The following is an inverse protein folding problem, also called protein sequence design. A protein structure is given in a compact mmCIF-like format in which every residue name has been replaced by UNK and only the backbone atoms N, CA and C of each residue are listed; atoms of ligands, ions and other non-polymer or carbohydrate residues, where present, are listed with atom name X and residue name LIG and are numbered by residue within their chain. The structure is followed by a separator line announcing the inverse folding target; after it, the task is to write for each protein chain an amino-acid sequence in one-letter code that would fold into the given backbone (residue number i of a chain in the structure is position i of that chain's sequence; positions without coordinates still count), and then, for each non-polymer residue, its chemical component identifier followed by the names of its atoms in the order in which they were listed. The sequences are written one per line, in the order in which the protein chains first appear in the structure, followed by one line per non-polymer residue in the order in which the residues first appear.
data_IF_738169473862
#
_entry.id   IF_738169473862
#
_cell.length_a   1.000
_cell.length_b   1.000
_cell.length_c   1.000
_cell.angle_alpha   90.00
_cell.angle_beta   90.00
_cell.angle_gamma   90.00
#
_symmetry.space_group_name_H-M   'P 1'
#
loop_
_entity.id
_entity.type
_entity.pdbx_description
1 polymer ?
#
# COMPACT_ATOMS: atom_id res chain seq x y z
N UNK A 1 55.68 45.76 -65.55
CA UNK A 1 55.35 44.25 -65.27
C UNK A 1 53.81 44.46 -64.63
N UNK A 2 52.91 44.82 -65.66
CA UNK A 2 51.97 44.14 -66.47
C UNK A 2 50.70 43.57 -65.81
N UNK A 3 49.95 44.30 -65.62
CA UNK A 3 48.65 43.92 -65.63
C UNK A 3 47.46 42.85 -65.77
N UNK A 4 48.83 42.67 -67.16
CA UNK A 4 47.85 41.10 -68.09
C UNK A 4 48.04 40.00 -66.70
N UNK A 5 49.53 39.62 -66.19
CA UNK A 5 49.70 38.56 -65.72
C UNK A 5 48.52 38.45 -64.47
N UNK A 6 48.43 39.81 -63.71
CA UNK A 6 46.90 39.08 -62.48
C UNK A 6 46.04 38.81 -63.13
N UNK A 7 45.28 39.02 -63.83
CA UNK A 7 44.24 38.82 -64.60
C UNK A 7 44.77 37.24 -65.17
N UNK A 8 45.40 37.02 -65.46
CA UNK A 8 45.64 35.36 -65.92
C UNK A 8 46.02 34.40 -65.06
N UNK A 9 46.49 35.26 -63.83
CA UNK A 9 46.56 34.33 -62.52
C UNK A 9 45.76 34.18 -61.39
N UNK A 10 44.14 35.26 -61.99
CA UNK A 10 42.37 34.98 -61.23
C UNK A 10 41.99 33.94 -62.05
N UNK A 11 41.88 34.00 -63.32
CA UNK A 11 41.78 33.11 -64.07
C UNK A 11 42.01 31.48 -64.21
N UNK A 12 43.15 31.28 -64.25
CA UNK A 12 43.72 30.19 -63.46
C UNK A 12 43.51 29.49 -62.02
N UNK A 13 43.58 30.46 -61.24
CA UNK A 13 42.77 29.96 -59.65
C UNK A 13 41.53 29.80 -59.93
N UNK A 14 40.62 30.29 -60.64
CA UNK A 14 39.11 30.13 -60.21
C UNK A 14 39.05 28.79 -61.35
N UNK A 15 39.34 28.33 -62.31
CA UNK A 15 39.56 27.22 -63.36
C UNK A 15 40.27 26.14 -62.28
N UNK A 16 41.02 26.52 -61.48
CA UNK A 16 41.77 25.12 -60.81
C UNK A 16 40.42 24.92 -59.41
N UNK A 17 39.76 25.96 -58.58
CA UNK A 17 39.20 25.82 -57.91
C UNK A 17 37.57 25.11 -58.49
N UNK A 18 36.91 25.19 -59.67
CA UNK A 18 36.13 24.94 -60.41
C UNK A 18 36.43 23.27 -60.62
N UNK A 19 37.62 23.13 -61.49
CA UNK A 19 38.54 21.84 -61.65
C UNK A 19 38.09 21.10 -60.31
N UNK A 20 38.57 21.62 -59.24
CA UNK A 20 38.84 20.46 -57.81
C UNK A 20 37.38 20.35 -57.18
N UNK A 21 36.36 21.22 -57.19
CA UNK A 21 34.33 21.23 -56.91
C UNK A 21 34.17 19.95 -57.98
N UNK A 22 34.75 20.24 -58.81
CA UNK A 22 34.31 19.04 -60.38
C UNK A 22 34.76 17.82 -59.78
N UNK A 23 36.01 17.76 -59.62
CA UNK A 23 36.65 16.02 -59.23
C UNK A 23 36.43 15.36 -57.86
N UNK A 24 36.10 16.75 -56.84
CA UNK A 24 35.36 16.40 -55.37
C UNK A 24 33.67 15.43 -56.15
N UNK A 25 32.76 16.81 -56.87
CA UNK A 25 31.72 16.05 -57.53
C UNK A 25 31.47 14.58 -57.44
N UNK A 26 32.22 14.56 -58.87
CA UNK A 26 32.80 14.07 -59.22
C UNK A 26 33.36 12.01 -58.61
N UNK A 27 33.73 12.72 -57.67
CA UNK A 27 34.06 11.54 -56.52
C UNK A 27 33.14 10.67 -55.55
N UNK A 28 32.38 11.94 -55.28
CA UNK A 28 31.26 11.83 -54.25
C UNK A 28 29.92 10.31 -55.38
N UNK A 29 30.10 11.43 -56.68
CA UNK A 29 28.69 10.37 -57.55
C UNK A 29 29.91 8.77 -57.79
N UNK A 30 31.20 8.92 -57.91
CA UNK A 30 31.77 7.54 -57.84
C UNK A 30 31.67 6.63 -56.37
N UNK A 31 31.70 7.42 -55.73
CA UNK A 31 31.36 7.08 -54.29
C UNK A 31 29.81 5.93 -54.54
N UNK A 32 29.25 6.82 -54.74
CA UNK A 32 27.43 6.84 -54.66
C UNK A 32 27.48 5.50 -55.74
N UNK A 33 27.65 5.13 -56.96
CA UNK A 33 27.37 4.59 -58.51
C UNK A 33 28.48 3.34 -57.57
N UNK A 34 29.52 3.06 -57.24
CA UNK A 34 30.11 1.95 -56.77
C UNK A 34 29.49 1.30 -55.30
N UNK A 35 28.91 0.60 -55.93
CA UNK A 35 27.67 -0.42 -54.94
C UNK A 35 28.42 -1.02 -53.62
N UNK A 36 28.55 -0.19 -52.72
CA UNK A 36 29.21 0.43 -51.55
C UNK A 36 28.92 -0.90 -50.29
N UNK A 37 28.69 -2.35 -50.64
CA UNK A 37 28.56 -2.93 -49.89
C UNK A 37 29.77 -3.04 -48.58
N UNK A 38 30.63 -2.51 -48.67
CA UNK A 38 31.97 -2.95 -47.85
C UNK A 38 32.31 -1.37 -46.85
N UNK A 39 31.38 -0.22 -47.14
CA UNK A 39 31.32 1.03 -46.35
C UNK A 39 30.58 0.35 -45.36
N UNK A 40 29.58 -0.18 -45.49
CA UNK A 40 28.26 -0.46 -44.24
C UNK A 40 28.71 -1.75 -43.07
N UNK A 41 30.20 -2.50 -43.33
CA UNK A 41 30.78 -3.28 -42.55
C UNK A 41 32.13 -2.41 -41.99
N UNK A 42 32.34 -1.44 -41.96
CA UNK A 42 33.37 -0.95 -40.95
C UNK A 42 32.80 -0.30 -39.74
N UNK A 43 33.67 -1.20 -38.86
CA UNK A 43 33.02 -0.96 -37.35
C UNK A 43 33.07 0.25 -37.40
N UNK A 44 34.35 0.94 -37.59
CA UNK A 44 34.07 2.58 -37.54
C UNK A 44 32.93 3.47 -37.88
N UNK A 45 32.35 3.20 -38.76
CA UNK A 45 31.03 3.97 -38.70
C UNK A 45 29.83 3.51 -37.45
N UNK A 46 29.87 2.15 -37.51
CA UNK A 46 28.64 1.94 -36.68
C UNK A 46 29.65 2.02 -34.85
N UNK A 47 30.78 2.49 -34.59
CA UNK A 47 31.15 2.91 -33.54
C UNK A 47 30.87 4.29 -33.35
N UNK A 48 30.92 5.33 -34.72
CA UNK A 48 30.68 6.73 -34.51
C UNK A 48 29.55 7.04 -34.27
N UNK A 49 28.27 5.87 -35.05
CA UNK A 49 26.94 5.94 -34.74
C UNK A 49 26.57 5.47 -33.24
N UNK A 50 26.72 4.90 -32.98
CA UNK A 50 26.63 4.47 -31.28
C UNK A 50 27.32 5.44 -30.25
N UNK A 51 28.31 5.89 -30.51
CA UNK A 51 29.20 7.12 -30.20
C UNK A 51 27.82 7.93 -29.49
N UNK A 52 27.65 8.93 -31.31
CA UNK A 52 26.83 9.88 -31.30
C UNK A 52 25.61 9.17 -30.94
N UNK A 53 24.40 8.06 -30.64
CA UNK A 53 23.87 8.15 -30.00
C UNK A 53 23.63 8.09 -28.65
N UNK A 54 24.54 7.66 -28.29
CA UNK A 54 25.02 7.23 -26.60
C UNK A 54 25.68 9.44 -26.46
N UNK A 55 26.04 9.98 -26.87
CA UNK A 55 26.18 11.62 -26.80
C UNK A 55 25.31 12.68 -26.99
N UNK A 56 24.17 11.82 -27.53
CA UNK A 56 22.75 12.62 -28.00
C UNK A 56 22.00 12.13 -26.55
N UNK A 57 21.76 10.83 -26.45
CA UNK A 57 21.00 10.66 -25.09
C UNK A 57 21.74 10.79 -23.84
N UNK A 58 22.84 10.91 -23.81
CA UNK A 58 23.81 11.64 -22.59
C UNK A 58 22.99 12.95 -22.80
N UNK A 59 23.57 13.93 -23.51
CA UNK A 59 23.17 15.71 -23.77
C UNK A 59 21.50 15.62 -22.95
N UNK A 60 20.64 14.36 -23.82
CA UNK A 60 19.10 14.84 -23.76
C UNK A 60 18.85 14.27 -22.16
N UNK A 61 19.72 13.46 -21.92
CA UNK A 61 19.91 13.08 -20.30
C UNK A 61 19.99 14.57 -19.06
N UNK A 62 21.44 15.07 -19.50
CA UNK A 62 21.68 15.97 -19.04
C UNK A 62 20.72 17.28 -19.05
N UNK A 63 20.61 17.46 -20.31
CA UNK A 63 19.42 18.82 -20.67
C UNK A 63 18.04 18.20 -19.64
N UNK A 64 17.74 17.06 -19.61
CA UNK A 64 16.40 17.03 -18.85
C UNK A 64 16.55 17.26 -16.94
N UNK A 65 17.85 16.76 -16.71
CA UNK A 65 18.43 17.11 -15.41
C UNK A 65 18.71 18.54 -15.31
N UNK A 66 18.89 19.24 -16.44
CA UNK A 66 19.21 21.00 -16.47
C UNK A 66 18.01 21.64 -16.13
N UNK A 67 16.70 21.27 -16.96
CA UNK A 67 15.57 21.64 -16.84
C UNK A 67 14.48 21.21 -15.35
N UNK A 68 15.38 20.49 -14.64
CA UNK A 68 14.41 19.87 -13.34
C UNK A 68 14.36 21.36 -12.36
N UNK A 69 13.45 21.76 -11.78
CA UNK A 69 13.41 22.68 -11.32
C UNK A 69 13.13 22.01 -10.09
N UNK A 70 14.82 22.59 -8.81
CA UNK A 70 14.30 21.86 -7.76
C UNK A 70 13.64 21.79 -6.74
N UNK A 71 12.54 23.02 -6.71
CA UNK A 71 11.30 23.30 -6.02
C UNK A 71 10.05 22.52 -6.53
N UNK A 72 10.15 21.64 -7.24
CA UNK A 72 9.08 20.56 -7.60
C UNK A 72 9.60 18.97 -7.60
N UNK A 73 8.49 18.32 -6.80
CA UNK A 73 8.45 16.64 -7.14
C UNK A 73 8.42 16.29 -8.54
N UNK A 74 6.94 16.84 -9.26
CA UNK A 74 6.75 16.38 -10.43
C UNK A 74 6.67 17.90 -11.13
N UNK A 75 7.00 18.35 -12.06
CA UNK A 75 7.36 19.12 -13.13
C UNK A 75 6.72 18.73 -14.83
N UNK A 76 5.63 18.59 -14.64
CA UNK A 76 4.61 18.41 -16.26
C UNK A 76 3.73 19.21 -17.04
N UNK A 77 3.61 19.67 -18.09
CA UNK A 77 2.75 21.10 -18.31
C UNK A 77 1.39 20.71 -17.70
N UNK A 78 0.70 19.30 -17.36
CA UNK A 78 -0.85 19.17 -17.02
C UNK A 78 -0.88 18.95 -15.21
N UNK A 79 0.57 19.02 -14.83
CA UNK A 79 0.59 18.59 -13.23
C UNK A 79 2.12 19.30 -12.37
N UNK A 80 2.07 20.27 -11.64
CA UNK A 80 2.86 20.49 -10.90
C UNK A 80 2.80 20.28 -10.02
N UNK A 81 3.88 19.66 -8.66
CA UNK A 81 4.07 19.14 -7.43
C UNK A 81 5.03 19.68 -6.95
N UNK A 82 4.83 20.45 -5.80
CA UNK A 82 5.95 21.56 -5.05
C UNK A 82 6.62 20.61 -3.67
N UNK A 83 8.08 20.47 -4.08
CA UNK A 83 8.50 20.10 -3.23
C UNK A 83 8.59 20.82 -1.63
N UNK A 84 7.90 20.60 -1.09
CA UNK A 84 7.50 20.83 0.50
C UNK A 84 8.62 20.44 1.70
N UNK A 85 9.13 20.94 2.48
CA UNK A 85 9.97 20.80 3.51
C UNK A 85 8.65 20.35 4.55
N UNK A 86 8.98 19.28 5.51
CA UNK A 86 8.57 19.38 6.17
C UNK A 86 8.48 20.32 7.48
N UNK A 87 9.70 20.52 7.25
CA UNK A 87 10.19 21.56 8.88
C UNK A 87 10.26 23.03 8.48
N UNK A 88 9.40 23.89 7.03
CA UNK A 88 9.59 24.75 6.91
C UNK A 88 9.23 26.11 8.26
N UNK A 89 9.67 26.98 8.13
CA UNK A 89 9.36 27.88 9.34
C UNK A 89 8.35 28.36 9.41
N UNK A 90 7.41 28.04 8.36
CA UNK A 90 5.52 28.51 8.52
C UNK A 90 4.94 27.42 9.24
N UNK A 91 5.60 26.33 9.22
CA UNK A 91 4.35 24.73 10.06
C UNK A 91 4.89 24.23 11.22
N UNK A 92 6.15 24.90 11.46
CA UNK A 92 6.97 24.24 12.73
C UNK A 92 6.75 24.22 13.87
N UNK A 93 6.04 25.85 14.27
CA UNK A 93 5.34 25.93 15.69
C UNK A 93 4.00 24.57 15.55
N UNK A 94 3.36 24.39 14.31
CA UNK A 94 2.25 23.56 14.55
C UNK A 94 3.17 22.00 14.60
N UNK A 95 4.13 21.81 14.66
CA UNK A 95 4.45 20.36 14.94
C UNK A 95 4.70 20.16 16.10
N UNK A 96 3.95 19.40 16.94
CA UNK A 96 4.54 18.74 18.27
C UNK A 96 5.26 17.06 17.72
N UNK A 97 6.24 17.59 18.60
CA UNK A 97 6.42 15.55 18.84
C UNK A 97 5.57 15.03 19.98
N UNK A 98 5.76 13.95 19.23
CA UNK A 98 4.49 12.89 20.17
C UNK A 98 5.29 11.63 20.32
N UNK A 99 5.59 11.34 22.01
CA UNK A 99 6.38 10.55 22.23
C UNK A 99 5.68 9.39 21.77
N UNK A 100 6.05 8.15 22.01
CA UNK A 100 5.38 6.39 21.81
C UNK A 100 3.90 6.13 22.58
N UNK A 101 2.56 6.26 22.29
CA UNK A 101 1.86 6.19 23.36
C UNK A 101 1.90 4.62 24.35
N UNK A 102 2.12 4.61 25.25
CA UNK A 102 2.75 3.58 26.38
C UNK A 102 1.43 3.16 26.49
N UNK A 103 1.19 1.66 26.50
CA UNK A 103 -0.19 0.98 27.18
C UNK A 103 0.55 0.14 28.38
N UNK A 104 0.02 0.52 29.48
CA UNK A 104 1.07 0.08 30.89
C UNK A 104 0.04 -1.28 31.64
N UNK A 105 0.69 -2.08 31.94
CA UNK A 105 0.32 -2.72 32.56
C UNK A 105 1.27 -4.37 32.67
N UNK A 106 0.84 -5.79 33.16
CA UNK A 106 1.63 -6.96 32.80
C UNK A 106 2.06 -7.20 31.45
N UNK A 107 2.72 -7.84 31.15
CA UNK A 107 2.57 -8.49 29.36
C UNK A 107 1.68 -9.67 29.65
N UNK A 108 1.06 -9.82 27.85
CA UNK A 108 0.07 -10.36 27.83
C UNK A 108 0.81 -12.01 28.03
N UNK A 109 -0.55 -13.00 28.73
CA UNK A 109 0.05 -14.48 28.97
C UNK A 109 -0.84 -14.95 28.60
N UNK A 110 -1.50 -14.99 27.23
CA UNK A 110 -2.43 -15.67 26.04
C UNK A 110 -1.77 -15.03 24.73
N UNK A 111 -1.73 -15.56 24.00
CA UNK A 111 -1.44 -15.62 22.52
C UNK A 111 -2.19 -16.42 21.95
N UNK A 112 -2.98 -16.32 20.25
CA UNK A 112 -3.34 -17.15 19.30
C UNK A 112 -2.49 -17.79 18.44
N UNK A 113 -2.33 -18.85 18.10
CA UNK A 113 -1.43 -19.39 17.51
C UNK A 113 -2.44 -20.18 15.97
N UNK A 114 -1.69 -20.54 15.10
CA UNK A 114 -1.81 -20.66 13.57
C UNK A 114 -2.46 -22.09 14.15
N UNK A 115 -4.05 -22.04 13.33
CA UNK A 115 -4.67 -23.44 13.43
C UNK A 115 -5.89 -22.91 14.28
N UNK A 116 -6.05 -22.01 14.74
CA UNK A 116 -7.10 -21.45 15.75
C UNK A 116 -7.39 -21.57 17.11
N UNK A 117 -5.68 -22.31 17.49
CA UNK A 117 -5.97 -22.07 19.30
C UNK A 117 -5.58 -21.44 20.25
N UNK A 118 -5.47 -21.22 21.27
CA UNK A 118 -5.23 -20.08 21.97
C UNK A 118 -4.07 -20.71 22.97
N UNK A 119 -2.50 -20.10 23.06
CA UNK A 119 -1.67 -20.94 23.99
C UNK A 119 -1.30 -20.24 25.16
N UNK A 120 -1.54 -20.84 26.07
CA UNK A 120 -0.86 -19.98 27.57
C UNK A 120 0.87 -19.55 27.77
N UNK A 121 1.15 -18.51 28.06
CA UNK A 121 2.99 -18.52 28.41
C UNK A 121 3.01 -18.77 29.77
N UNK A 122 3.15 -19.41 30.32
CA UNK A 122 3.56 -20.46 31.60
C UNK A 122 4.44 -19.23 32.89
N UNK A 123 5.64 -19.17 31.57
CA UNK A 123 6.45 -17.87 32.32
C UNK A 123 6.03 -16.96 32.64
N UNK A 124 5.05 -16.36 31.69
CA UNK A 124 4.84 -14.67 32.05
C UNK A 124 3.89 -14.88 33.29
N UNK A 125 2.98 -15.95 33.20
CA UNK A 125 2.20 -16.20 34.43
C UNK A 125 2.75 -15.96 35.82
N UNK A 126 3.81 -16.63 35.97
CA UNK A 126 4.60 -17.25 37.31
C UNK A 126 5.13 -15.86 37.55
N UNK A 127 6.15 -14.76 36.54
CA UNK A 127 6.97 -14.07 36.94
C UNK A 127 5.89 -12.93 36.98
N UNK A 128 4.95 -12.42 36.28
CA UNK A 128 4.18 -11.33 36.18
C UNK A 128 2.85 -11.37 36.90
N UNK A 129 2.68 -12.77 37.43
CA UNK A 129 0.72 -12.72 38.02
C UNK A 129 1.05 -13.71 39.34
N UNK A 130 2.02 -14.12 39.43
CA UNK A 130 2.64 -15.09 40.33
C UNK A 130 1.50 -16.07 40.65
N UNK A 131 1.04 -16.78 39.41
CA UNK A 131 0.38 -17.60 39.83
C UNK A 131 0.47 -18.83 38.57
N UNK A 132 0.02 -19.96 38.68
CA UNK A 132 0.24 -21.22 37.50
C UNK A 132 -0.57 -21.32 36.50
N UNK A 133 -0.78 -22.36 35.41
CA UNK A 133 -1.58 -22.44 34.52
C UNK A 133 -2.66 -23.17 35.14
N UNK A 134 -2.09 -24.28 36.30
CA UNK A 134 -2.93 -24.92 37.19
C UNK A 134 -4.32 -23.91 37.76
N UNK A 135 -3.84 -22.30 38.38
CA UNK A 135 -4.93 -21.78 39.31
C UNK A 135 -5.36 -20.75 38.29
N UNK A 136 -5.80 -20.90 36.68
CA UNK A 136 -6.40 -20.07 35.75
C UNK A 136 -7.70 -21.22 35.46
N UNK A 137 -8.35 -20.40 35.15
CA UNK A 137 -9.80 -21.52 34.67
C UNK A 137 -10.61 -20.00 33.59
N UNK A 138 -10.39 -20.78 32.10
CA UNK A 138 -10.81 -19.79 31.20
C UNK A 138 -12.10 -20.49 30.37
N UNK A 139 -12.69 -19.32 30.38
CA UNK A 139 -13.89 -19.65 29.36
C UNK A 139 -13.52 -18.83 27.87
N UNK A 140 -14.63 -19.12 26.76
CA UNK A 140 -14.55 -18.65 25.65
C UNK A 140 -16.37 -18.33 24.97
N UNK A 141 -16.48 -16.78 24.62
CA UNK A 141 -17.27 -16.49 23.88
C UNK A 141 -17.24 -16.16 22.42
N UNK A 142 -17.84 -17.03 21.61
CA UNK A 142 -17.82 -16.67 20.26
C UNK A 142 -18.20 -15.01 19.37
N UNK A 143 -17.70 -14.63 18.86
CA UNK A 143 -17.89 -12.90 18.68
C UNK A 143 -18.38 -13.65 16.58
N UNK A 144 -19.78 -13.44 16.53
CA UNK A 144 -20.15 -13.38 15.21
C UNK A 144 -20.71 -12.45 14.57
N UNK A 145 -20.81 -12.17 12.95
CA UNK A 145 -21.12 -10.90 12.23
C UNK A 145 -22.93 -11.86 12.56
N UNK A 146 -23.67 -10.32 12.96
CA UNK A 146 -25.13 -10.18 13.47
C UNK A 146 -25.32 -9.63 11.65
N UNK A 147 -26.48 -10.56 11.21
CA UNK A 147 -26.58 -9.64 9.95
C UNK A 147 -27.82 -9.22 10.32
N UNK A 148 -28.03 -7.76 8.87
CA UNK A 148 -29.32 -6.70 9.40
C UNK A 148 -30.41 -7.44 9.19
N UNK A 149 -31.79 -7.51 10.16
CA UNK A 149 -32.87 -7.94 9.87
C UNK A 149 -33.84 -6.78 9.41
N UNK A 150 -35.01 -7.07 8.83
CA UNK A 150 -35.96 -5.81 8.32
C UNK A 150 -36.05 -4.79 9.61
N UNK A 151 -35.69 -3.75 9.24
CA UNK A 151 -35.86 -2.90 10.48
C UNK A 151 -34.61 -2.14 10.87
N UNK A 152 -33.47 -3.10 11.12
CA UNK A 152 -31.96 -2.32 11.43
C UNK A 152 -31.38 -2.18 9.97
N UNK A 153 -31.33 -1.39 9.57
CA UNK A 153 -31.04 -0.45 8.69
C UNK A 153 -29.21 -0.38 8.64
N UNK A 154 -28.59 -0.55 9.49
CA UNK A 154 -26.67 -0.74 9.88
C UNK A 154 -26.21 -2.11 10.37
N UNK A 155 -25.16 -1.99 9.86
CA UNK A 155 -24.28 -3.20 10.03
C UNK A 155 -23.17 -2.39 11.28
N UNK A 156 -24.01 -2.37 12.51
CA UNK A 156 -23.35 -1.88 13.98
C UNK A 156 -23.53 -2.61 14.82
N UNK A 157 -23.88 -3.79 14.49
CA UNK A 157 -24.03 -4.84 16.62
C UNK A 157 -23.46 -6.33 15.92
N UNK A 158 -23.48 -7.11 16.50
CA UNK A 158 -22.61 -8.19 16.45
C UNK A 158 -23.26 -9.40 17.39
N UNK A 159 -22.90 -10.56 17.29
CA UNK A 159 -23.18 -11.32 18.24
C UNK A 159 -22.24 -11.98 19.05
N UNK A 160 -22.47 -12.21 20.33
CA UNK A 160 -22.12 -13.27 21.09
C UNK A 160 -22.86 -14.23 21.63
N UNK A 161 -21.65 -15.40 21.02
CA UNK A 161 -22.26 -16.71 21.68
C UNK A 161 -22.67 -16.99 22.85
N UNK A 162 -23.16 -17.76 23.75
CA UNK A 162 -23.08 -18.34 24.87
C UNK A 162 -21.60 -18.74 25.57
N UNK A 163 -20.88 -19.11 26.95
CA UNK A 163 -20.00 -19.38 27.48
C UNK A 163 -19.31 -21.29 26.67
N UNK A 164 -18.51 -21.11 26.51
CA UNK A 164 -17.76 -22.54 27.00
C UNK A 164 -16.37 -22.57 27.04
N UNK A 165 -16.31 -23.96 27.93
CA UNK A 165 -14.76 -24.19 28.31
C UNK A 165 -13.25 -23.95 27.36
N UNK A 166 -12.75 -22.80 27.59
CA UNK A 166 -11.00 -23.05 27.06
C UNK A 166 -10.39 -24.21 27.21
N UNK A 167 -10.30 -24.91 26.36
CA UNK A 167 -9.33 -25.77 26.51
C UNK A 167 -7.60 -25.19 25.93
N UNK A 168 -7.03 -24.66 26.22
CA UNK A 168 -5.82 -24.01 26.00
C UNK A 168 -5.21 -24.89 24.57
N UNK A 169 -4.58 -24.60 23.75
CA UNK A 169 -3.83 -25.44 22.80
C UNK A 169 -4.65 -26.20 21.80
N UNK A 170 -6.15 -26.35 21.76
CA UNK A 170 -7.11 -26.66 21.56
C UNK A 170 -7.40 -26.14 19.90
N UNK A 171 -7.95 -26.37 18.84
CA UNK A 171 -8.64 -25.08 17.95
C UNK A 171 -9.91 -25.03 18.16
N UNK A 172 -10.37 -23.89 17.71
CA UNK A 172 -11.75 -23.47 18.01
C UNK A 172 -11.76 -23.42 16.75
N UNK A 173 -12.89 -23.79 16.48
CA UNK A 173 -13.61 -23.44 14.99
C UNK A 173 -14.71 -22.28 15.47
N UNK A 174 -14.19 -21.15 16.01
CA UNK A 174 -14.55 -19.84 15.42
C UNK A 174 -13.50 -18.56 14.85
N UNK A 175 -14.28 -17.42 14.18
CA UNK A 175 -12.72 -16.45 14.14
C UNK A 175 -12.34 -15.60 15.13
N UNK A 176 -13.41 -15.17 15.91
CA UNK A 176 -13.27 -14.09 16.71
C UNK A 176 -13.97 -14.73 17.74
N UNK A 177 -12.99 -14.31 19.06
CA UNK A 177 -13.21 -15.08 20.59
C UNK A 177 -13.42 -13.76 21.31
N UNK A 178 -14.05 -13.79 22.78
CA UNK A 178 -13.65 -13.26 23.96
C UNK A 178 -13.71 -14.21 24.69
N UNK A 179 -12.07 -13.88 25.39
CA UNK A 179 -11.76 -15.26 26.78
C UNK A 179 -11.87 -14.29 27.68
N UNK A 180 -12.00 -14.90 28.91
CA UNK A 180 -12.72 -14.66 30.06
C UNK A 180 -11.60 -15.75 31.10
N UNK A 181 -11.05 -14.92 31.86
CA UNK A 181 -10.12 -16.21 32.74
C UNK A 181 -10.03 -15.41 34.23
N UNK A 182 -10.68 -16.50 34.60
CA UNK A 182 -10.39 -16.44 36.47
C UNK A 182 -9.12 -16.92 36.83
N UNK A 183 -8.36 -15.45 37.61
CA UNK A 183 -6.58 -15.86 37.86
C UNK A 183 -7.03 -16.04 39.59
N UNK A 184 -7.86 -16.95 40.47
CA UNK A 184 -8.04 -17.63 41.55
C UNK A 184 -7.54 -16.27 42.58
N UNK A 185 -8.58 -15.55 43.16
CA UNK A 185 -8.78 -14.06 44.08
C UNK A 185 -7.81 -12.87 43.26
N UNK A 186 -7.36 -12.82 42.52
CA UNK A 186 -7.39 -11.68 41.44
C UNK A 186 -8.50 -11.31 40.74
N UNK A 187 -8.59 -9.68 39.60
CA UNK A 187 -9.36 -9.74 39.14
C UNK A 187 -9.34 -10.33 37.66
N UNK A 188 -10.31 -10.55 36.98
CA UNK A 188 -10.47 -11.43 35.95
C UNK A 188 -9.85 -10.62 34.91
N UNK A 189 -9.37 -11.42 33.69
CA UNK A 189 -8.88 -11.53 32.82
C UNK A 189 -9.43 -11.62 31.50
N UNK A 190 -9.74 -10.53 30.79
CA UNK A 190 -10.43 -10.14 29.27
C UNK A 190 -9.33 -9.95 28.36
N UNK A 191 -9.37 -10.85 26.95
CA UNK A 191 -8.80 -10.35 26.13
C UNK A 191 -9.56 -11.12 24.83
N UNK A 192 -8.99 -10.25 24.08
CA UNK A 192 -10.24 -10.34 22.61
C UNK A 192 -9.02 -11.34 21.46
N UNK A 193 -9.82 -11.95 20.30
CA UNK A 193 -8.60 -13.02 19.91
C UNK A 193 -9.42 -12.67 18.27
N UNK A 194 -8.84 -12.56 17.10
CA UNK A 194 -8.63 -12.86 15.95
C UNK A 194 -7.90 -14.73 15.96
N UNK A 195 -8.69 -15.17 15.99
CA UNK A 195 -8.02 -16.67 15.83
C UNK A 195 -7.50 -16.74 14.21
N UNK A 196 -6.33 -16.95 14.32
CA UNK A 196 -5.49 -17.80 13.02
C UNK A 196 -5.98 -19.14 12.37
N UNK A 197 -7.16 -19.42 12.04
CA UNK A 197 -7.26 -20.38 11.20
C UNK A 197 -7.45 -20.80 9.74
N UNK A 198 -7.42 -21.94 9.23
CA UNK A 198 -7.94 -21.83 7.90
C UNK A 198 -9.08 -22.26 7.88
N UNK A 199 -9.79 -22.08 7.44
CA UNK A 199 -11.70 -22.43 7.30
C UNK A 199 -12.06 -23.63 6.13
N UNK A 200 -12.29 -24.68 6.54
CA UNK A 200 -12.19 -25.78 5.79
C UNK A 200 -13.29 -25.74 4.51
N UNK A 201 -14.29 -25.06 4.62
CA UNK A 201 -15.37 -24.14 3.27
C UNK A 201 -14.20 -23.51 2.21
N UNK A 202 -13.74 -22.82 2.92
CA UNK A 202 -12.91 -21.98 1.65
C UNK A 202 -11.52 -23.18 1.11
N UNK A 203 -10.77 -23.35 2.09
CA UNK A 203 -10.05 -24.28 1.38
C UNK A 203 -10.14 -25.26 0.47
N UNK A 204 -11.39 -25.86 0.91
CA UNK A 204 -11.94 -26.87 -0.63
C UNK A 204 -12.56 -26.27 -1.85
N UNK A 205 -12.99 -24.90 -1.88
CA UNK A 205 -12.86 -23.77 -2.84
C UNK A 205 -12.08 -23.46 -3.80
N UNK A 206 -11.19 -22.76 -2.56
CA UNK A 206 -9.72 -22.30 -3.51
C UNK A 206 -8.78 -23.34 -3.83
N UNK A 207 -9.12 -24.53 -3.45
CA UNK A 207 -7.95 -25.80 -4.10
C UNK A 207 -8.48 -26.02 -5.13
N UNK A 208 -10.08 -25.70 -5.77
CA UNK A 208 -9.99 -26.30 -7.23
C UNK A 208 -9.72 -24.48 -8.05
N UNK A 209 -9.16 -23.63 -7.54
CA UNK A 209 -9.16 -23.09 -8.49
C UNK A 209 -7.47 -22.52 -8.68
N UNK A 210 -7.12 -22.91 -9.80
CA UNK A 210 -5.55 -22.57 -10.19
C UNK A 210 -4.93 -21.76 -9.92
N UNK A 211 -3.51 -21.53 -8.80
CA UNK A 211 -3.09 -20.62 -8.08
C UNK A 211 -2.47 -19.45 -9.69
N UNK A 212 -2.45 -17.88 -8.95
CA UNK A 212 -2.29 -17.69 -9.80
C UNK A 212 -0.31 -17.72 -9.85
N UNK A 213 0.24 -17.38 -11.15
CA UNK A 213 1.63 -17.12 -11.31
C UNK A 213 2.37 -16.35 -11.76
N UNK A 214 3.13 -15.41 -11.16
CA UNK A 214 3.66 -16.05 -9.57
C UNK A 214 2.60 -15.92 -8.57
N UNK A 215 3.55 -16.60 -7.36
CA UNK A 215 1.88 -17.05 -6.16
C UNK A 215 2.67 -16.08 -5.32
N UNK A 216 1.71 -14.58 -5.39
CA UNK A 216 2.57 -13.11 -4.50
C UNK A 216 1.36 -13.27 -3.21
N UNK A 217 1.63 -13.13 -1.89
CA UNK A 217 0.61 -12.46 -1.84
C UNK A 217 0.61 -10.52 -1.68
N UNK A 218 -1.04 -9.76 -1.40
CA UNK A 218 -1.16 -8.64 -1.38
C UNK A 218 -1.46 -8.36 0.06
N UNK A 219 -0.61 -7.50 0.52
CA UNK A 219 -1.12 -6.79 1.57
C UNK A 219 -1.13 -4.96 1.24
N UNK A 220 -2.81 -4.87 2.20
CA UNK A 220 -2.73 -3.21 1.79
C UNK A 220 -2.98 -2.52 3.24
N UNK A 221 -1.97 -1.63 3.35
CA UNK A 221 -1.79 -1.19 4.70
C UNK A 221 -2.53 0.20 4.74
N UNK A 222 -3.29 1.08 5.21
CA UNK A 222 -3.82 2.63 5.17
C UNK A 222 -3.54 2.67 6.77
N UNK A 223 -3.40 4.04 7.02
CA UNK A 223 -3.01 4.28 8.07
C UNK A 223 -4.38 5.94 8.17
N UNK A 224 -5.31 6.33 8.95
CA UNK A 224 -6.02 7.33 8.80
C UNK A 224 -5.46 8.36 10.11
N UNK A 225 -5.59 9.40 9.86
CA UNK A 225 -5.29 10.32 8.40
C UNK A 225 -4.40 11.10 8.72
N UNK A 226 -3.22 10.78 7.63
CA UNK A 226 -1.57 11.00 7.53
C UNK A 226 -1.25 11.40 5.86
N UNK A 227 -0.89 12.72 6.40
CA UNK A 227 0.03 13.56 4.98
C UNK A 227 1.02 12.83 4.88
N UNK A 228 1.83 13.43 3.37
CA UNK A 228 2.90 13.22 3.52
C UNK A 228 4.36 13.70 4.12
N UNK A 229 3.61 15.04 4.96
CA UNK A 229 4.83 15.95 5.61
C UNK A 229 4.74 15.03 6.82
N UNK A 230 3.23 15.00 7.85
CA UNK A 230 3.32 13.98 8.83
C UNK A 230 3.87 13.21 9.08
N UNK A 231 4.19 12.00 7.71
CA UNK A 231 4.39 11.01 7.94
C UNK A 231 6.27 11.11 7.82
N UNK A 232 6.62 12.08 7.25
CA UNK A 232 8.13 12.25 7.07
C UNK A 232 8.44 12.63 8.38
N UNK A 233 7.58 13.59 9.60
CA UNK A 233 7.84 14.07 10.66
C UNK A 233 7.55 13.21 11.88
N UNK A 234 6.55 11.92 11.70
CA UNK A 234 6.66 11.23 12.58
C UNK A 234 7.09 9.65 12.47
N UNK A 235 7.07 9.21 11.26
CA UNK A 235 7.36 7.70 11.15
C UNK A 235 9.32 7.74 10.43
N UNK A 236 9.91 7.99 11.61
CA UNK A 236 11.10 8.11 11.34
C UNK A 236 11.56 6.96 11.25
N UNK A 237 11.51 6.01 11.95
CA UNK A 237 12.12 5.08 11.41
C UNK A 237 11.66 3.93 10.70
N UNK A 238 10.27 3.75 9.88
CA UNK A 238 9.70 3.34 9.15
C UNK A 238 10.27 4.49 7.91
N UNK A 239 10.34 5.20 7.94
CA UNK A 239 10.83 6.14 6.44
C UNK A 239 12.34 6.18 6.45
N UNK A 240 13.35 5.72 7.44
CA UNK A 240 14.34 5.20 7.02
C UNK A 240 14.90 3.85 6.77
N UNK A 241 13.76 3.18 7.19
CA UNK A 241 14.01 1.34 6.56
C UNK A 241 13.60 1.64 5.54
N UNK A 242 12.46 2.40 4.53
CA UNK A 242 11.85 2.21 3.37
C UNK A 242 12.97 2.83 2.33
N UNK A 243 13.70 3.79 2.65
CA UNK A 243 14.57 5.02 2.23
C UNK A 243 15.89 3.75 1.82
N UNK A 244 15.80 2.84 2.60
CA UNK A 244 17.28 2.14 2.88
C UNK A 244 17.11 0.74 1.85
N UNK A 245 15.57 0.32 1.48
CA UNK A 245 15.50 -1.05 0.78
C UNK A 245 15.32 -0.22 -0.72
N UNK A 246 16.07 -1.47 -1.21
CA UNK A 246 16.03 -0.92 -2.91
C UNK A 246 14.82 -1.27 -3.69
N UNK A 247 13.68 -2.43 -2.89
CA UNK A 247 12.99 -2.77 -3.41
C UNK A 247 11.41 -1.82 -3.22
N UNK A 248 11.46 -0.65 -2.40
CA UNK A 248 10.27 0.13 -2.43
C UNK A 248 10.27 0.83 -3.59
N UNK A 249 9.31 1.56 -4.06
CA UNK A 249 8.71 2.61 -4.88
C UNK A 249 7.79 3.67 -3.74
N UNK A 250 8.77 4.45 -4.13
CA UNK A 250 7.98 5.63 -3.32
C UNK A 250 7.23 6.55 -4.71
N UNK A 251 5.70 6.67 -4.49
CA UNK A 251 4.85 7.05 -5.78
C UNK A 251 4.76 8.67 -5.05
N UNK A 252 5.75 9.34 -5.55
CA UNK A 252 5.82 10.48 -5.35
C UNK A 252 4.83 11.85 -5.86
N UNK A 253 4.45 11.10 -6.59
CA UNK A 253 3.00 12.44 -7.19
C UNK A 253 1.77 11.72 -7.16
N UNK A 254 1.61 10.43 -6.00
CA UNK A 254 0.48 10.01 -5.73
C UNK A 254 -0.33 11.13 -4.26
N UNK A 255 -1.50 11.24 -4.83
CA UNK A 255 -2.75 12.36 -4.15
C UNK A 255 -4.18 12.05 -3.81
N UNK A 256 -4.90 12.27 -2.78
CA UNK A 256 -5.76 11.94 -2.29
C UNK A 256 -6.80 12.57 -3.72
N UNK A 257 -7.86 12.23 -4.02
CA UNK A 257 -9.09 12.36 -4.69
C UNK A 257 -10.21 13.24 -3.99
N UNK A 258 -10.48 12.72 -2.76
CA UNK A 258 -11.64 13.63 -1.84
C UNK A 258 -10.77 14.01 -0.61
N UNK A 259 -11.53 14.58 0.19
CA UNK A 259 -11.81 15.03 1.59
C UNK A 259 -11.05 13.83 2.70
N UNK A 260 -12.53 12.60 2.45
CA UNK A 260 -12.64 11.74 3.86
C UNK A 260 -11.91 10.63 2.77
N UNK A 261 -11.82 9.57 4.06
CA UNK A 261 -11.81 8.03 3.31
C UNK A 261 -12.34 7.44 2.61
N UNK A 262 -14.07 7.49 2.41
CA UNK A 262 -14.58 6.86 1.25
C UNK A 262 -14.08 7.65 0.03
N UNK A 263 -14.45 8.45 -0.22
CA UNK A 263 -13.83 9.15 -1.52
C UNK A 263 -12.35 8.90 -2.14
N UNK A 264 -11.56 8.90 -1.48
CA UNK A 264 -10.01 8.07 -1.37
C UNK A 264 -10.14 6.68 -1.94
N UNK A 265 -10.58 5.69 -0.96
CA UNK A 265 -10.48 4.28 -0.99
C UNK A 265 -11.21 3.98 -2.12
N UNK A 266 -12.28 4.32 -2.31
CA UNK A 266 -13.48 3.89 -3.62
C UNK A 266 -12.50 3.93 -4.76
N UNK A 267 -12.04 4.69 -5.21
CA UNK A 267 -11.43 4.91 -6.84
C UNK A 267 -9.75 4.11 -6.34
N UNK A 268 -9.67 3.83 -5.41
CA UNK A 268 -8.27 2.64 -4.94
C UNK A 268 -8.55 1.42 -5.55
N UNK A 269 -9.91 1.16 -4.71
CA UNK A 269 -10.78 -0.08 -4.88
C UNK A 269 -11.42 -1.10 -5.91
N UNK A 270 -12.13 0.27 -6.61
CA UNK A 270 -12.83 -0.50 -7.24
C UNK A 270 -12.40 0.55 -8.89
N UNK A 271 -11.61 1.43 -8.93
CA UNK A 271 -11.03 2.28 -10.03
C UNK A 271 -12.29 3.09 -10.53
N UNK A 272 -13.63 3.24 -9.74
CA UNK A 272 -14.66 4.00 -10.10
C UNK A 272 -14.64 5.74 -9.47
N UNK A 273 -15.31 6.40 -9.68
CA UNK A 273 -15.24 7.57 -8.87
C UNK A 273 -16.13 7.41 -7.81
N UNK A 274 -16.16 8.29 -6.58
CA UNK A 274 -17.23 7.95 -5.46
C UNK A 274 -18.56 8.08 -5.92
N UNK A 275 -18.90 9.10 -6.80
CA UNK A 275 -20.11 9.30 -7.20
C UNK A 275 -20.74 8.47 -8.16
N UNK A 276 -20.70 8.01 -9.10
CA UNK A 276 -20.43 6.54 -9.85
C UNK A 276 -21.34 5.45 -8.91
N UNK A 277 -20.76 5.76 -7.64
CA UNK A 277 -20.86 4.41 -6.90
C UNK A 277 -21.63 4.22 -5.56
N UNK A 278 -21.47 5.47 -5.38
CA UNK A 278 -22.64 6.34 -4.01
C UNK A 278 -22.87 7.51 -3.85
N UNK A 279 -24.18 7.67 -3.64
CA UNK A 279 -24.51 8.80 -3.13
C UNK A 279 -25.44 8.95 -2.20
N UNK A 280 -25.95 10.15 -1.63
CA UNK A 280 -27.24 10.56 -0.54
C UNK A 280 -28.17 9.83 -0.28
N UNK A 281 -28.77 9.57 -1.51
CA UNK A 281 -30.13 9.07 -1.94
C UNK A 281 -30.39 7.63 -1.85
N UNK A 282 -28.94 7.00 -1.69
CA UNK A 282 -28.74 5.51 -1.30
C UNK A 282 -28.28 5.18 0.26
N UNK A 283 -28.45 5.85 1.16
CA UNK A 283 -27.74 5.92 1.94
C UNK A 283 -28.24 4.73 3.29
N UNK A 284 -29.64 4.64 3.14
CA UNK A 284 -30.24 3.78 4.00
C UNK A 284 -30.71 2.00 3.27
N UNK A 285 -30.88 2.35 1.61
CA UNK A 285 -31.36 1.53 0.40
C UNK A 285 -29.92 0.20 -0.20
N UNK A 286 -28.82 1.04 -0.12
CA UNK A 286 -28.05 0.66 -1.14
C UNK A 286 -26.87 -0.48 0.01
N UNK A 287 -26.71 -1.59 -0.63
CA UNK A 287 -25.27 -2.53 0.01
C UNK A 287 -24.11 -2.37 -1.12
N UNK A 288 -23.21 -2.31 -0.62
CA UNK A 288 -21.70 -2.94 -1.62
C UNK A 288 -21.64 -4.24 -1.96
N UNK A 289 -22.14 -5.01 -2.03
CA UNK A 289 -22.02 -6.19 -2.48
C UNK A 289 -21.97 -6.48 -4.24
N UNK A 290 -22.81 -5.74 -4.87
CA UNK A 290 -22.76 -5.94 -6.57
C UNK A 290 -21.54 -4.79 -6.69
N UNK A 291 -20.89 -4.04 -6.07
CA UNK A 291 -19.71 -3.29 -6.23
C UNK A 291 -18.41 -4.06 -6.40
N UNK A 292 -18.12 -4.17 -7.98
CA UNK A 292 -16.78 -4.78 -8.08
C UNK A 292 -15.63 -4.30 -7.54
N UNK A 293 -15.68 -4.45 -6.15
CA UNK A 293 -14.44 -4.46 -5.29
C UNK A 293 -13.07 -5.02 -5.58
N UNK A 294 -11.62 -4.76 -5.67
CA UNK A 294 -10.64 -5.51 -5.98
C UNK A 294 -10.53 -6.74 -5.66
N UNK A 295 -10.67 -6.91 -3.73
CA UNK A 295 -10.92 -8.04 -3.50
C UNK A 295 -11.87 -9.34 -4.14
N UNK A 296 -12.57 -9.05 -4.43
CA UNK A 296 -13.43 -9.64 -5.62
C UNK A 296 -12.89 -10.32 -6.82
N UNK A 297 -11.95 -9.52 -7.13
CA UNK A 297 -10.95 -10.23 -8.44
C UNK A 297 -9.99 -11.04 -7.75
N UNK A 298 -9.23 -10.83 -6.92
CA UNK A 298 -8.54 -11.97 -6.33
C UNK A 298 -9.28 -13.00 -5.34
N UNK A 299 -10.12 -12.96 -5.11
CA UNK A 299 -11.46 -14.34 -4.38
C UNK A 299 -11.51 -14.70 -5.75
N UNK A 300 -12.07 -14.34 -6.93
CA UNK A 300 -12.03 -15.28 -8.24
C UNK A 300 -10.84 -15.97 -8.00
N UNK A 301 -9.53 -15.47 -8.14
CA UNK A 301 -8.19 -16.29 -8.37
C UNK A 301 -7.83 -17.12 -7.66
N UNK A 302 -8.52 -17.99 -6.52
CA UNK A 302 -8.04 -18.28 -5.54
C UNK A 302 -7.42 -17.91 -4.21
N UNK A 303 -7.03 -16.75 -4.03
CA UNK A 303 -6.82 -16.14 -2.88
C UNK A 303 -7.79 -16.24 -1.50
N UNK A 304 -7.05 -16.00 -0.66
CA UNK A 304 -7.63 -16.20 0.59
C UNK A 304 -8.25 -14.10 0.83
N UNK A 305 -8.80 -13.86 1.23
CA UNK A 305 -9.37 -12.36 1.38
C UNK A 305 -9.75 -11.84 2.55
N UNK A 306 -8.94 -10.80 3.18
CA UNK A 306 -9.27 -10.12 4.61
C UNK A 306 -9.58 -8.79 4.64
N UNK A 307 -10.18 -8.36 5.19
CA UNK A 307 -10.40 -7.39 5.26
C UNK A 307 -10.90 -6.58 6.96
N UNK A 308 -10.21 -5.60 7.27
CA UNK A 308 -10.58 -5.05 8.36
C UNK A 308 -10.42 -3.21 8.91
N UNK A 309 -10.98 -2.62 9.63
CA UNK A 309 -10.51 -1.32 10.04
C UNK A 309 -10.52 -1.39 11.48
N UNK A 310 -10.14 -0.23 12.34
CA UNK A 310 -9.62 -0.51 13.86
C UNK A 310 -10.71 0.41 14.25
N UNK A 311 -11.50 1.61 13.08
CA UNK A 311 -12.40 2.30 13.43
C UNK A 311 -13.96 1.63 12.85
N UNK A 312 -14.70 0.55 13.85
CA UNK A 312 -15.89 0.23 12.93
C UNK A 312 -17.12 1.05 12.48
N UNK A 313 -17.37 2.39 13.51
CA UNK A 313 -18.33 3.15 12.77
C UNK A 313 -17.93 3.99 12.09
N UNK A 314 -16.84 4.46 11.99
CA UNK A 314 -16.10 5.15 11.33
C UNK A 314 -15.72 4.40 9.73
N UNK A 315 -15.56 2.98 9.69
CA UNK A 315 -15.17 2.76 8.23
C UNK A 315 -15.72 2.85 7.24
N UNK A 316 -14.61 2.57 5.94
CA UNK A 316 -14.99 3.17 4.55
C UNK A 316 -16.30 2.96 3.84
N UNK A 317 -16.51 1.71 4.08
CA UNK A 317 -17.97 1.38 3.77
C UNK A 317 -19.42 1.81 4.33
N UNK A 318 -19.14 1.68 5.81
CA UNK A 318 -20.00 1.89 7.33
C UNK A 318 -20.39 2.88 7.59
N UNK A 319 -19.89 3.92 7.60
CA UNK A 319 -19.77 5.42 7.85
C UNK A 319 -20.82 6.28 6.81
N UNK A 320 -22.11 6.37 8.28
CA UNK A 320 -23.19 6.80 6.81
C UNK A 320 -24.12 6.32 5.77
N UNK A 321 -23.52 4.31 6.22
CA UNK A 321 -23.89 3.51 4.55
C UNK A 321 -24.37 2.29 5.21
N UNK A 322 -24.83 1.38 4.57
CA UNK A 322 -25.10 0.47 5.41
C UNK A 322 -23.85 -0.83 5.47
N UNK A 323 -23.49 -0.81 4.27
CA UNK A 323 -22.15 -1.57 3.99
C UNK A 323 -22.57 -2.49 3.07
N UNK A 324 -22.48 -4.06 3.99
CA UNK A 324 -22.43 -4.58 2.77
C UNK A 324 -23.63 -6.20 3.38
N UNK A 325 -24.15 -6.72 2.68
CA UNK A 325 -25.58 -7.55 3.19
C UNK A 325 -24.61 -8.61 3.45
N UNK A 326 -24.27 -9.19 2.42
CA UNK A 326 -23.09 -10.39 2.79
C UNK A 326 -21.49 -10.56 3.59
N UNK A 327 -21.36 -11.36 3.52
CA UNK A 327 -19.87 -11.28 3.94
C UNK A 327 -18.82 -10.91 2.88
N UNK A 328 -18.10 -9.73 3.10
CA UNK A 328 -17.50 -9.40 1.82
C UNK A 328 -16.01 -9.90 1.42
N UNK A 329 -15.58 -11.01 2.52
CA UNK A 329 -14.19 -11.36 2.13
C UNK A 329 -14.30 -12.90 2.81
N UNK A 330 -13.21 -13.51 3.16
CA UNK A 330 -13.22 -15.05 3.53
C UNK A 330 -13.48 -14.52 5.16
N UNK A 331 -12.20 -13.77 5.35
CA UNK A 331 -11.76 -13.26 7.12
C UNK A 331 -12.37 -11.40 7.12
N UNK A 332 -13.51 -11.46 7.67
CA UNK A 332 -13.69 -10.15 7.90
C UNK A 332 -13.50 -9.33 9.39
N UNK A 333 -13.16 -8.56 9.57
CA UNK A 333 -12.68 -8.46 10.72
C UNK A 333 -13.19 -7.57 11.60
N UNK A 334 -14.84 -6.91 11.34
CA UNK A 334 -15.43 -5.84 11.71
C UNK A 334 -16.45 -6.51 12.87
N UNK A 335 -17.10 -7.73 13.01
CA UNK A 335 -17.52 -7.81 13.89
C UNK A 335 -16.64 -8.14 15.72
N UNK A 336 -15.33 -8.63 15.38
CA UNK A 336 -14.12 -8.16 16.33
C UNK A 336 -14.02 -6.71 16.97
N UNK A 337 -13.90 -5.99 15.58
CA UNK A 337 -13.81 -4.47 15.63
C UNK A 337 -14.78 -4.05 16.59
N UNK A 338 -16.29 -4.36 16.24
CA UNK A 338 -17.50 -4.05 17.36
C UNK A 338 -17.69 -4.16 18.31
N UNK A 339 -17.25 -5.28 18.78
CA UNK A 339 -16.75 -6.07 19.88
C UNK A 339 -15.77 -5.23 20.86
N UNK A 340 -15.06 -4.96 20.29
CA UNK A 340 -13.57 -4.44 20.86
C UNK A 340 -14.16 -2.87 21.40
N UNK A 341 -14.92 -1.88 20.70
CA UNK A 341 -15.09 -0.56 20.16
C UNK A 341 -15.95 -0.82 21.61
N UNK A 342 -17.16 -1.94 21.87
CA UNK A 342 -17.81 -1.72 22.84
C UNK A 342 -17.60 -2.54 24.28
N UNK A 343 -16.11 -2.85 24.41
CA UNK A 343 -15.39 -3.44 25.70
C UNK A 343 -15.45 -3.31 27.00
N UNK A 344 -15.38 -3.38 27.73
CA UNK A 344 -15.14 -3.25 29.16
C UNK A 344 -13.58 -3.05 28.83
N UNK A 345 -12.40 -3.65 28.06
CA UNK A 345 -10.67 -3.83 27.48
C UNK A 345 -10.62 -2.05 27.49
N UNK A 346 -11.77 -1.72 26.06
CA UNK A 346 -11.54 -0.59 25.85
C UNK A 346 -11.43 0.79 26.95
N UNK A 347 -13.10 0.68 27.82
CA UNK A 347 -12.77 1.11 28.75
C UNK A 347 -11.76 1.33 29.95
N UNK A 348 -10.80 -0.02 30.38
CA UNK A 348 -9.69 0.45 31.18
C UNK A 348 -8.79 1.13 31.45
N UNK A 349 -8.66 1.18 30.40
CA UNK A 349 -7.53 1.81 29.71
C UNK A 349 -7.29 3.45 29.22
N UNK A 350 -5.87 3.85 29.04
CA UNK A 350 -5.83 4.75 27.90
C UNK A 350 -6.66 4.57 26.44
N UNK A 351 -7.35 5.58 25.66
CA UNK A 351 -8.56 5.63 24.75
C UNK A 351 -7.98 4.52 23.58
N UNK A 352 -7.02 4.23 23.83
CA UNK A 352 -6.08 3.32 22.47
C UNK A 352 -5.42 1.83 23.08
N UNK A 353 -5.53 1.70 23.68
CA UNK A 353 -4.54 0.44 24.45
C UNK A 353 -6.05 -0.68 24.64
N UNK A 354 -6.17 -1.40 24.17
CA UNK A 354 -6.30 -2.91 24.28
C UNK A 354 -5.94 -3.80 25.27
N UNK A 355 -6.19 -3.73 26.26
CA UNK A 355 -4.60 -4.27 27.18
C UNK A 355 -3.46 -3.68 27.35
N UNK A 356 -2.91 -4.20 28.06
CA UNK A 356 -0.98 -3.58 28.36
C UNK A 356 -0.73 -4.19 26.75
N UNK A 357 0.72 -3.60 26.73
CA UNK A 357 1.41 -3.53 25.03
C UNK A 357 3.09 -3.61 25.90
N UNK A 358 3.05 -4.08 27.29
CA UNK A 358 4.51 -3.92 28.16
C UNK A 358 5.50 -4.78 27.52
#
# INVERSE_FOLDING_TARGET
MSSAMLITSIRRRRTIVVVLILTLLLFIVWLWQTDNRYLNELHVIKLVKTKLFLNAALNRTLRLQRMKNPGLILDTPGCRISKMDPFDPSVIELYEAKEPYPCPGPPLFMSSRPGGSISVNATILETHYQITPADISCVYQAIRRKYEKPGNVRENDYEILPRRTLQFDVPINEDYIKVICDLKGKENFTQYFPLVRLKKEIEENKSSIAPPMPHLNVILTGVDSISKLNFLRHFRRTHAFIKNQKTFFDMKGYTKVGDNTFPNLNPLLTGRFPQDVWNESLKDTMYFDDVDIIWKRYAKKGYRTQYGEDSPFFGTFNYGRRGFNETPVDYYLRPLYLALHNSEVRNKGPFYCFNSQA
#
